data_IF_362983970005
#
_entry.id   IF_362983970005
#
_cell.length_a   1.000
_cell.length_b   1.000
_cell.length_c   1.000
_cell.angle_alpha   90.00
_cell.angle_beta   90.00
_cell.angle_gamma   90.00
#
_symmetry.space_group_name_H-M   'P 1'
#
loop_
_entity.id
_entity.type
_entity.pdbx_description
1 polymer ?
#
# COMPACT_ATOMS: atom_id res chain seq x y z
N UNK A 1 -8.02 19.05 28.15
CA UNK A 1 -6.69 17.94 27.89
C UNK A 1 -5.54 18.95 28.31
N UNK A 2 -4.87 18.23 29.06
CA UNK A 2 -3.31 18.92 28.56
C UNK A 2 -2.64 18.16 27.02
N UNK A 3 -1.84 19.23 26.87
CA UNK A 3 -1.39 19.13 25.74
C UNK A 3 -0.05 17.71 26.06
N UNK A 4 0.54 17.15 26.64
CA UNK A 4 0.65 16.15 27.19
C UNK A 4 -0.35 15.20 26.72
N UNK A 5 -1.70 14.87 27.47
CA UNK A 5 -2.75 14.25 27.40
C UNK A 5 -2.87 13.86 25.77
N UNK A 6 -3.41 14.82 25.15
CA UNK A 6 -3.79 15.29 24.05
C UNK A 6 -2.44 14.26 22.61
N UNK A 7 -0.92 14.61 22.70
CA UNK A 7 -0.38 13.93 22.18
C UNK A 7 -0.21 12.40 22.36
N UNK A 8 -0.17 11.97 24.08
CA UNK A 8 -0.71 10.25 24.15
C UNK A 8 -1.96 10.09 23.03
N UNK A 9 -3.19 10.57 23.41
CA UNK A 9 -3.90 10.23 22.91
C UNK A 9 -3.86 9.97 21.50
N UNK A 10 -3.23 11.16 20.39
CA UNK A 10 -2.70 10.95 19.04
C UNK A 10 -1.73 9.50 18.93
N UNK A 11 -0.58 9.61 19.73
CA UNK A 11 0.20 8.39 19.47
C UNK A 11 -0.91 7.15 19.66
N UNK A 12 -1.74 7.18 20.79
CA UNK A 12 -2.74 5.57 20.86
C UNK A 12 -3.22 5.54 19.94
N UNK A 13 -3.98 6.47 19.17
CA UNK A 13 -4.81 6.54 18.07
C UNK A 13 -3.83 5.67 16.62
N UNK A 14 -3.15 6.18 16.30
CA UNK A 14 -2.28 5.90 15.52
C UNK A 14 -1.73 4.90 15.98
N UNK A 15 -1.13 3.83 16.84
CA UNK A 15 -0.80 3.18 17.02
C UNK A 15 -1.91 1.93 17.01
N UNK A 16 -2.65 2.05 17.69
CA UNK A 16 -4.33 1.26 17.50
C UNK A 16 -4.82 1.18 16.32
N UNK A 17 -4.80 1.81 15.69
CA UNK A 17 -5.47 1.87 13.98
C UNK A 17 -4.23 1.18 13.36
N UNK A 18 -2.73 1.45 13.44
CA UNK A 18 -1.91 0.67 12.74
C UNK A 18 -2.23 -0.97 13.04
N UNK A 19 -2.54 -1.25 14.10
CA UNK A 19 -1.85 -2.63 14.99
C UNK A 19 -3.26 -3.40 14.47
N UNK A 20 -4.63 -2.70 14.35
CA UNK A 20 -5.62 -3.44 13.76
C UNK A 20 -5.60 -3.94 12.28
N UNK A 21 -5.38 -2.33 11.63
CA UNK A 21 -4.66 -2.66 10.18
C UNK A 21 -3.66 -3.61 10.13
N UNK A 22 -2.96 -3.79 10.84
CA UNK A 22 -2.17 -4.84 10.46
C UNK A 22 -2.53 -6.96 10.87
N UNK A 23 -3.08 -6.45 11.37
CA UNK A 23 -4.07 -7.50 12.05
C UNK A 23 -4.52 -8.39 10.64
N UNK A 24 -5.21 -7.34 9.63
CA UNK A 24 -5.24 -8.08 8.09
C UNK A 24 -4.43 -8.46 7.05
N UNK A 25 -3.32 -8.48 7.28
CA UNK A 25 -2.43 -8.65 6.56
C UNK A 25 -2.35 -9.66 5.80
N UNK A 26 -2.40 -10.85 6.64
CA UNK A 26 -2.60 -12.12 5.86
C UNK A 26 -4.23 -12.65 5.76
N UNK A 27 -4.51 -12.03 5.78
CA UNK A 27 -6.24 -12.51 5.51
C UNK A 27 -6.58 -12.13 3.96
N UNK A 28 -7.33 -13.05 3.42
CA UNK A 28 -7.75 -12.97 2.15
C UNK A 28 -8.33 -12.01 1.98
N UNK A 29 -8.15 -11.31 0.72
CA UNK A 29 -9.42 -10.36 0.18
C UNK A 29 -9.98 -10.63 -0.58
N UNK A 30 -9.77 -12.16 -1.34
CA UNK A 30 -10.62 -12.44 -2.40
C UNK A 30 -10.89 -14.30 -2.47
N UNK A 31 -11.04 -14.80 -3.00
CA UNK A 31 -11.20 -16.21 -3.47
C UNK A 31 -10.08 -16.27 -4.17
N UNK A 32 -8.91 -17.36 -3.33
CA UNK A 32 -7.48 -17.43 -3.73
C UNK A 32 -6.58 -16.17 -3.40
N UNK A 33 -6.85 -15.29 -2.94
CA UNK A 33 -5.47 -14.20 -2.91
C UNK A 33 -6.08 -13.06 -1.30
N UNK A 34 -4.18 -12.84 -1.38
CA UNK A 34 -4.36 -11.68 -0.56
C UNK A 34 -4.08 -10.56 -0.96
N UNK A 35 -4.73 -9.91 -2.10
CA UNK A 35 -4.99 -8.93 -2.66
C UNK A 35 -5.99 -9.18 -3.80
N UNK A 36 -6.59 -8.07 -4.19
CA UNK A 36 -7.46 -8.12 -5.20
C UNK A 36 -7.89 -6.12 -5.48
N UNK A 37 -8.98 -6.72 -6.51
CA UNK A 37 -9.23 -5.36 -7.81
C UNK A 37 -7.63 -5.05 -8.14
N UNK A 38 -7.29 -3.79 -8.26
CA UNK A 38 -6.23 -3.01 -8.46
C UNK A 38 -4.84 -3.31 -7.68
N UNK A 39 -4.92 -3.66 -6.36
CA UNK A 39 -3.72 -4.26 -5.54
C UNK A 39 -2.75 -4.81 -6.38
N UNK A 40 -2.97 -6.09 -7.26
CA UNK A 40 -1.76 -6.76 -7.68
C UNK A 40 -0.71 -5.93 -8.67
N UNK A 41 -1.21 -4.63 -9.47
CA UNK A 41 -0.20 -3.94 -10.46
C UNK A 41 -0.02 -2.79 -9.74
N UNK A 42 -0.83 -2.59 -8.32
CA UNK A 42 0.32 -1.47 -7.30
C UNK A 42 1.74 -2.11 -6.76
N UNK A 43 1.58 -3.35 -6.48
CA UNK A 43 2.62 -4.13 -5.86
C UNK A 43 3.86 -4.15 -7.37
N UNK A 44 3.11 -4.69 -8.76
CA UNK A 44 4.23 -5.45 -9.27
C UNK A 44 4.68 -3.85 -9.53
N UNK A 45 4.26 -2.72 -9.92
CA UNK A 45 4.85 -1.45 -10.74
C UNK A 45 5.84 -1.06 -9.09
N UNK A 46 5.56 -1.10 -8.19
CA UNK A 46 6.29 -1.64 -6.84
C UNK A 46 7.31 -2.06 -6.87
N UNK A 47 7.42 -3.31 -7.78
CA UNK A 47 8.92 -3.89 -7.88
C UNK A 47 9.39 -3.74 -8.86
N UNK A 48 9.06 -3.48 -9.99
CA UNK A 48 9.27 -3.00 -11.07
C UNK A 48 10.35 -1.46 -10.54
N UNK A 49 9.54 -0.61 -9.97
CA UNK A 49 10.67 0.95 -9.17
C UNK A 49 11.63 0.59 -8.43
N UNK A 50 11.33 -0.74 -7.34
CA UNK A 50 12.68 -0.78 -6.87
C UNK A 50 14.08 -1.61 -7.22
N UNK A 51 13.42 -2.61 -8.21
CA UNK A 51 14.31 -3.65 -8.90
C UNK A 51 15.05 -2.91 -10.23
N UNK A 52 14.58 -2.53 -10.87
CA UNK A 52 14.53 -1.83 -12.07
C UNK A 52 14.10 -0.64 -12.25
N UNK A 53 13.91 0.33 -11.45
CA UNK A 53 14.02 1.82 -11.25
C UNK A 53 12.92 2.09 -12.21
N UNK A 54 11.99 1.66 -12.91
CA UNK A 54 11.14 1.93 -13.70
C UNK A 54 9.55 1.52 -13.88
N UNK A 55 8.94 1.73 -14.68
CA UNK A 55 7.49 1.53 -14.55
C UNK A 55 6.69 0.44 -15.26
N UNK A 56 7.72 -0.03 -16.14
CA UNK A 56 7.41 -1.02 -17.01
C UNK A 56 7.21 -2.55 -16.40
N UNK A 57 6.52 -2.89 -16.41
CA UNK A 57 5.90 -4.45 -15.18
C UNK A 57 6.01 -5.43 -16.40
N UNK A 58 6.38 -5.23 -17.73
CA UNK A 58 6.24 -6.57 -18.48
C UNK A 58 7.13 -7.76 -18.38
N UNK A 59 8.17 -7.72 -17.47
CA UNK A 59 8.90 -9.07 -16.95
C UNK A 59 8.35 -9.49 -15.77
N UNK A 60 7.85 -8.64 -14.99
CA UNK A 60 7.05 -9.39 -13.61
C UNK A 60 5.30 -9.98 -14.26
N UNK A 61 5.32 -9.59 -14.89
CA UNK A 61 3.46 -10.55 -15.71
C UNK A 61 4.52 -11.32 -16.33
N UNK A 62 5.50 -11.46 -17.09
CA UNK A 62 6.04 -12.16 -17.87
C UNK A 62 6.30 -13.93 -16.90
N UNK A 63 7.19 -13.38 -15.60
CA UNK A 63 7.57 -13.95 -14.55
C UNK A 63 6.32 -14.39 -13.67
N UNK A 64 5.04 -13.81 -14.12
CA UNK A 64 4.08 -14.05 -12.94
C UNK A 64 4.58 -13.92 -11.56
N UNK A 65 5.07 -12.58 -11.18
CA UNK A 65 5.19 -12.10 -9.91
C UNK A 65 4.22 -12.04 -9.13
N UNK A 66 3.22 -11.75 -9.64
CA UNK A 66 1.90 -11.77 -8.82
C UNK A 66 1.54 -12.85 -8.02
N UNK A 67 1.95 -14.47 -8.37
CA UNK A 67 1.88 -15.35 -7.71
C UNK A 67 1.68 -15.31 -6.34
N UNK A 68 2.87 -14.78 -5.93
CA UNK A 68 3.42 -14.76 -4.40
C UNK A 68 1.95 -14.13 -3.76
N UNK A 69 0.79 -13.12 -4.03
CA UNK A 69 -0.08 -12.48 -3.63
C UNK A 69 -1.28 -12.82 -4.06
N UNK A 70 -1.51 -13.43 -5.57
CA UNK A 70 -2.66 -12.93 -5.91
C UNK A 70 -2.43 -14.81 -6.85
N UNK A 71 -3.11 -15.81 -6.31
CA UNK A 71 -3.36 -17.23 -6.97
C UNK A 71 -3.95 -17.09 -8.28
N UNK A 72 -4.57 -16.54 -8.89
CA UNK A 72 -5.71 -16.54 -9.95
C UNK A 72 -5.00 -15.31 -11.03
N UNK A 73 -5.41 -15.63 -12.52
CA UNK A 73 -4.70 -14.92 -13.39
C UNK A 73 -5.12 -13.58 -13.15
N UNK A 74 -3.96 -12.34 -13.37
CA UNK A 74 -4.63 -11.13 -13.20
C UNK A 74 -5.27 -10.60 -14.61
N UNK A 75 -6.61 -9.59 -14.98
CA UNK A 75 -7.06 -9.24 -15.63
C UNK A 75 -6.26 -8.37 -16.53
N UNK A 76 -5.81 -8.48 -17.81
CA UNK A 76 -5.48 -7.53 -18.35
C UNK A 76 -5.60 -6.19 -18.27
N UNK A 77 -5.16 -4.95 -17.50
CA UNK A 77 -5.31 -3.89 -17.35
C UNK A 77 -4.17 -2.98 -18.43
N UNK A 78 -3.34 -3.72 -18.73
CA UNK A 78 -2.09 -3.06 -19.38
C UNK A 78 -2.36 -3.44 -20.69
N UNK A 79 -2.15 -2.60 -21.42
CA UNK A 79 -1.80 -2.67 -23.24
C UNK A 79 -0.19 -2.45 -23.77
N UNK A 80 0.33 -3.55 -23.92
CA UNK A 80 1.64 -3.42 -24.73
C UNK A 80 1.88 -2.08 -25.24
N UNK A 81 3.46 -1.18 -25.34
CA UNK A 81 3.46 -0.35 -25.55
C UNK A 81 4.12 -0.30 -27.29
N UNK A 82 4.40 0.10 -28.41
CA UNK A 82 4.90 -0.36 -29.79
C UNK A 82 6.54 -0.73 -29.61
N UNK A 83 7.20 -0.57 -27.79
CA UNK A 83 8.39 -1.28 -27.68
C UNK A 83 8.47 -2.20 -27.02
N UNK A 84 7.14 -2.57 -26.46
CA UNK A 84 7.06 -4.16 -26.02
C UNK A 84 6.69 -4.00 -24.45
N UNK A 85 6.89 -2.72 -23.80
CA UNK A 85 6.65 -2.14 -22.19
C UNK A 85 5.23 -2.48 -22.07
N UNK A 86 4.88 -2.55 -20.96
CA UNK A 86 4.00 -2.66 -20.11
C UNK A 86 3.98 -2.10 -18.98
N UNK A 87 2.97 -0.77 -19.09
CA UNK A 87 2.69 0.23 -18.02
C UNK A 87 1.79 -0.31 -17.27
N UNK A 88 1.75 -0.13 -15.98
CA UNK A 88 0.35 0.13 -15.10
C UNK A 88 -0.64 1.21 -15.32
N UNK A 89 -2.21 1.27 -15.36
CA UNK A 89 -2.56 2.41 -16.35
C UNK A 89 -2.92 3.57 -14.53
N UNK A 90 -2.16 3.25 -13.64
CA UNK A 90 -2.52 4.04 -12.57
C UNK A 90 -1.78 4.80 -11.94
N UNK A 91 -1.98 5.96 -11.20
CA UNK A 91 -0.93 6.64 -10.80
C UNK A 91 0.57 6.18 -10.08
N UNK A 92 1.42 6.47 -10.06
CA UNK A 92 2.70 5.63 -9.65
C UNK A 92 3.47 6.63 -8.41
N UNK A 93 2.36 7.11 -8.19
CA UNK A 93 2.87 7.76 -6.83
C UNK A 93 2.94 6.89 -5.35
N UNK A 94 1.80 6.11 -5.49
CA UNK A 94 1.65 4.99 -4.61
C UNK A 94 2.43 3.85 -4.47
N UNK A 95 2.96 3.39 -5.63
CA UNK A 95 4.03 2.53 -6.23
C UNK A 95 5.41 3.03 -5.78
N UNK A 96 5.80 4.14 -6.15
CA UNK A 96 7.03 5.00 -5.40
C UNK A 96 7.09 5.16 -4.63
N UNK A 97 5.89 5.48 -3.30
CA UNK A 97 5.74 5.51 -2.13
C UNK A 97 6.24 3.80 -1.28
N UNK A 98 5.69 2.69 -2.21
CA UNK A 98 5.84 1.43 -1.34
C UNK A 98 6.99 0.48 -2.26
N UNK A 99 7.44 0.96 -2.86
CA UNK A 99 9.16 0.37 -3.53
C UNK A 99 9.88 -0.20 -2.27
N UNK A 100 10.33 0.85 -1.51
CA UNK A 100 11.15 0.39 -0.41
C UNK A 100 10.57 -0.36 0.37
N UNK A 101 9.19 -0.52 0.57
CA UNK A 101 8.68 -1.76 1.56
C UNK A 101 8.22 -2.80 0.72
N UNK A 102 8.08 -2.50 -0.64
CA UNK A 102 8.76 -3.91 -1.00
C UNK A 102 9.58 -4.94 -1.34
N UNK A 103 10.42 -3.89 -1.65
CA UNK A 103 12.23 -4.54 -1.42
C UNK A 103 12.49 -4.77 0.09
N UNK A 104 12.17 -4.66 1.10
CA UNK A 104 12.79 -5.29 2.16
C UNK A 104 11.65 -6.23 2.83
N UNK A 105 10.21 -6.01 2.36
CA UNK A 105 9.41 -7.00 2.93
C UNK A 105 8.68 -7.50 1.92
N UNK A 106 8.57 -7.85 0.85
CA UNK A 106 7.60 -8.43 -0.31
C UNK A 106 6.46 -7.66 -0.47
N UNK A 107 5.22 -8.62 -0.71
CA UNK A 107 4.24 -7.84 -0.25
C UNK A 107 3.30 -7.58 1.06
N UNK A 108 4.20 -8.14 1.93
CA UNK A 108 3.49 -8.24 3.62
C UNK A 108 4.53 -6.79 3.99
N UNK A 109 5.58 -6.53 3.44
CA UNK A 109 6.17 -5.20 3.57
C UNK A 109 4.96 -4.50 3.27
N UNK A 110 4.51 -4.24 1.65
CA UNK A 110 3.96 -3.31 1.62
C UNK A 110 2.76 -2.67 2.22
N UNK A 111 1.84 -3.93 2.76
CA UNK A 111 -0.14 -4.54 3.19
C UNK A 111 1.10 -3.73 4.96
N UNK A 112 2.06 -3.62 5.48
CA UNK A 112 2.10 -3.54 6.67
C UNK A 112 2.69 -1.69 6.74
N UNK A 113 3.42 -1.11 5.72
CA UNK A 113 3.12 0.12 5.04
C UNK A 113 2.10 0.45 4.78
N UNK A 114 1.03 0.19 4.48
CA UNK A 114 -0.32 0.70 4.12
C UNK A 114 -1.00 1.09 5.93
N UNK A 115 -0.69 -0.28 6.71
CA UNK A 115 -0.96 -0.21 8.09
C UNK A 115 -0.44 0.77 8.72
N UNK A 116 0.90 1.38 8.96
CA UNK A 116 1.44 2.21 9.17
C UNK A 116 1.03 3.43 8.56
N UNK A 117 0.59 3.59 7.58
CA UNK A 117 0.25 5.16 7.01
C UNK A 117 -1.53 5.36 7.55
N UNK A 118 -2.19 4.39 7.20
CA UNK A 118 -3.43 4.47 8.39
C UNK A 118 -3.58 4.90 9.36
N UNK A 119 -3.01 4.44 10.04
CA UNK A 119 -2.24 5.29 11.30
C UNK A 119 -1.96 6.56 11.73
N UNK A 120 -0.99 6.83 10.48
CA UNK A 120 -0.28 8.14 10.60
C UNK A 120 -1.21 8.76 10.11
N UNK A 121 -2.29 8.79 9.34
CA UNK A 121 -3.59 9.31 8.44
C UNK A 121 -4.60 9.30 9.70
N UNK A 122 -4.82 8.59 10.75
CA UNK A 122 -5.84 8.77 11.26
C UNK A 122 -5.27 9.76 12.73
N UNK A 123 -4.24 9.86 12.86
CA UNK A 123 -3.63 10.74 13.95
C UNK A 123 -3.46 11.95 13.40
N UNK A 124 -3.35 11.97 12.03
CA UNK A 124 -2.82 13.52 11.69
C UNK A 124 -4.69 14.26 11.68
N UNK A 125 -5.52 13.18 11.04
CA UNK A 125 -6.79 13.83 10.86
C UNK A 125 -7.65 13.94 12.23
N UNK A 126 -7.07 13.36 13.24
CA UNK A 126 -7.70 14.19 14.46
C UNK A 126 -6.93 15.19 15.27
N UNK A 127 -5.37 15.22 14.64
CA UNK A 127 -4.91 16.54 15.01
C UNK A 127 -5.47 17.64 14.22
N UNK A 128 -5.81 17.92 12.85
CA UNK A 128 -6.04 18.67 12.24
C UNK A 128 -7.79 19.29 12.62
N UNK A 129 -8.28 18.19 12.84
CA UNK A 129 -9.73 18.36 12.95
C UNK A 129 -9.93 19.23 14.53
N UNK A 130 -9.15 18.72 15.64
CA UNK A 130 -9.00 19.66 16.91
C UNK A 130 -8.29 21.00 16.96
N UNK A 131 -7.27 20.79 16.61
CA UNK A 131 -6.15 21.92 16.28
C UNK A 131 -6.39 22.76 15.41
N UNK A 132 -6.96 22.80 14.22
CA UNK A 132 -6.94 23.44 12.99
C UNK A 132 -8.36 23.49 12.75
N UNK A 133 -9.25 22.80 12.98
CA UNK A 133 -10.90 23.24 13.19
C UNK A 133 -11.54 23.61 13.92
N UNK A 134 -10.89 23.21 15.31
CA UNK A 134 -11.76 24.01 16.24
C UNK A 134 -12.94 22.93 17.31
N UNK A 135 -12.60 21.14 16.55
CA UNK A 135 -13.97 20.39 16.52
C UNK A 135 -13.53 19.72 18.07
N UNK A 136 -14.43 19.89 18.82
CA UNK A 136 -14.45 19.60 20.16
C UNK A 136 -13.96 18.18 20.52
N UNK A 137 -13.58 17.40 21.06
CA UNK A 137 -13.23 15.96 21.19
C UNK A 137 -14.48 15.40 22.08
#
# INVERSE_FOLDING_TARGET
>A
MSDRAFRVSLAGIGVVVTLITALGVDVRATYGAQTTADEPQYILSAISLWEDGNLDISDELAEERYRAFHELDLPRQTEPYPDGRELSPHDPLLPLILALPVGVGGWIGVKLALAMMAGGLASTMVWVAHRRLGVKP
#
